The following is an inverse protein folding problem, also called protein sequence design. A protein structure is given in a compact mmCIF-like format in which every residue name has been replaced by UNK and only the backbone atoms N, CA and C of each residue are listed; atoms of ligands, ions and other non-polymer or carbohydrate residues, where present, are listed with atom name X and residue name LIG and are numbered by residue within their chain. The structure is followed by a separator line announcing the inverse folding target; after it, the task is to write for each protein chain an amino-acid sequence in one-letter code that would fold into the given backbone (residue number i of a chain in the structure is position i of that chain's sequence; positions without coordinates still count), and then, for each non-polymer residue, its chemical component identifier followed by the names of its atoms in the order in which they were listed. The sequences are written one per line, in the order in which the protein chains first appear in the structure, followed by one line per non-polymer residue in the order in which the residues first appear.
data_IF_776626349357
#
_entry.id   IF_776626349357
#
_cell.length_a   1.000
_cell.length_b   1.000
_cell.length_c   1.000
_cell.angle_alpha   90.00
_cell.angle_beta   90.00
_cell.angle_gamma   90.00
#
_symmetry.space_group_name_H-M   'P 1'
#
loop_
_entity.id
_entity.type
_entity.pdbx_description
1 polymer ?
#
# COMPACT_ATOMS: atom_id res chain seq x y z
N UNK A 1 19.52 -10.02 2.28
CA UNK A 1 19.58 -8.54 1.91
C UNK A 1 18.56 -8.90 0.76
N UNK A 2 17.63 -7.19 0.92
CA UNK A 2 17.27 -6.97 -0.15
C UNK A 2 17.97 -6.99 -1.48
N UNK A 3 16.97 -7.35 -2.31
CA UNK A 3 16.90 -7.12 -3.47
C UNK A 3 16.64 -5.61 -4.09
N UNK A 4 17.43 -5.53 -5.07
CA UNK A 4 17.48 -3.56 -5.43
C UNK A 4 16.27 -3.69 -6.14
N UNK A 5 15.90 -4.62 -7.53
CA UNK A 5 15.26 -4.45 -8.64
C UNK A 5 14.31 -5.00 -8.00
N UNK A 6 13.64 -5.66 -6.75
CA UNK A 6 12.45 -5.88 -6.71
C UNK A 6 11.82 -5.04 -5.80
N UNK A 7 12.49 -4.10 -5.11
CA UNK A 7 12.25 -3.00 -3.88
C UNK A 7 11.61 -2.26 -5.34
N UNK A 8 12.56 -2.03 -6.19
CA UNK A 8 12.02 -0.50 -6.92
C UNK A 8 11.30 -1.25 -8.13
N UNK A 9 10.62 -2.25 -8.13
CA UNK A 9 9.51 -2.91 -9.11
C UNK A 9 8.41 -2.18 -8.25
N UNK A 10 8.45 -2.94 -6.93
CA UNK A 10 6.81 -2.55 -5.80
C UNK A 10 6.97 -1.13 -5.75
N UNK A 11 7.92 -0.53 -5.58
CA UNK A 11 7.50 1.03 -5.47
C UNK A 11 7.28 1.74 -6.41
N UNK A 12 7.59 1.22 -8.06
CA UNK A 12 7.15 1.87 -9.09
C UNK A 12 5.60 1.77 -9.26
N UNK A 13 5.06 0.10 -8.84
CA UNK A 13 3.84 0.34 -8.85
C UNK A 13 2.71 0.71 -7.95
N UNK A 14 3.58 0.91 -6.45
CA UNK A 14 2.91 2.14 -5.61
C UNK A 14 2.61 3.39 -6.06
N UNK A 15 3.93 3.68 -6.97
CA UNK A 15 3.68 5.34 -7.01
C UNK A 15 2.83 5.67 -8.25
N UNK A 16 2.83 4.23 -9.40
CA UNK A 16 1.83 4.51 -10.78
C UNK A 16 0.61 3.95 -10.05
N UNK A 17 0.09 3.59 -9.28
CA UNK A 17 -1.33 3.40 -8.54
C UNK A 17 -1.39 4.63 -8.57
N UNK A 18 -1.01 5.26 -7.02
CA UNK A 18 -1.46 6.53 -6.14
C UNK A 18 -1.44 7.84 -7.88
N UNK A 19 -0.44 7.82 -8.68
CA UNK A 19 -0.85 8.54 -9.59
C UNK A 19 -1.85 8.41 -10.57
N UNK A 20 -2.89 7.14 -11.12
CA UNK A 20 -3.85 6.76 -11.37
C UNK A 20 -4.82 7.62 -10.79
N UNK A 21 -5.13 7.48 -9.45
CA UNK A 21 -5.98 7.72 -8.67
C UNK A 21 -6.56 9.24 -8.37
N UNK A 22 -4.97 9.60 -8.47
CA UNK A 22 -5.37 11.45 -7.95
C UNK A 22 -5.57 11.82 -9.55
N UNK A 23 -5.26 10.98 -10.64
CA UNK A 23 -5.47 11.44 -11.90
C UNK A 23 -7.27 11.85 -12.27
N UNK A 24 -7.66 10.22 -12.21
CA UNK A 24 -9.05 9.64 -12.32
C UNK A 24 -9.80 10.95 -11.40
N UNK A 25 -9.31 11.51 -10.08
CA UNK A 25 -10.66 12.04 -9.25
C UNK A 25 -10.06 13.57 -9.57
N UNK A 26 -9.27 13.54 -9.85
CA UNK A 26 -8.91 15.31 -10.04
C UNK A 26 -8.96 16.15 -10.97
N UNK A 27 -9.12 15.32 -12.11
CA UNK A 27 -9.66 15.84 -13.64
C UNK A 27 -10.98 16.08 -14.47
N UNK A 28 -11.50 16.41 -15.07
CA UNK A 28 -12.95 16.20 -16.10
C UNK A 28 -12.39 15.47 -17.01
N UNK A 29 -12.93 14.46 -17.22
CA UNK A 29 -12.20 13.36 -18.20
C UNK A 29 -13.43 12.09 -18.59
N UNK A 30 -14.52 12.69 -18.61
CA UNK A 30 -15.71 12.21 -19.20
C UNK A 30 -16.41 10.68 -18.42
N UNK A 31 -15.19 10.21 -17.07
CA UNK A 31 -16.02 8.85 -16.69
C UNK A 31 -17.32 9.53 -15.73
N UNK A 32 -18.23 8.38 -15.14
CA UNK A 32 -18.56 8.40 -14.58
C UNK A 32 -18.13 7.98 -13.28
N UNK A 33 -19.15 8.63 -12.41
CA UNK A 33 -19.36 8.40 -10.55
C UNK A 33 -18.68 7.22 -10.30
N UNK A 34 -18.91 5.67 -10.94
CA UNK A 34 -19.14 4.84 -10.58
C UNK A 34 -17.87 4.09 -11.39
N UNK A 35 -17.40 4.57 -12.81
CA UNK A 35 -15.96 4.43 -12.96
C UNK A 35 -15.05 5.15 -12.40
N UNK A 36 -15.19 6.28 -12.11
CA UNK A 36 -13.73 6.61 -11.19
C UNK A 36 -13.82 5.60 -9.75
N UNK A 37 -14.97 5.24 -9.43
CA UNK A 37 -15.13 4.52 -7.77
C UNK A 37 -14.28 3.31 -8.54
N UNK A 38 -14.57 2.85 -9.06
CA UNK A 38 -14.02 1.53 -9.63
C UNK A 38 -12.40 1.56 -10.10
N UNK A 39 -11.59 2.24 -10.71
CA UNK A 39 -10.47 2.88 -11.15
C UNK A 39 -9.71 3.01 -9.67
N UNK A 40 -10.59 3.77 -8.96
CA UNK A 40 -9.86 4.22 -7.42
C UNK A 40 -9.64 2.82 -6.82
N UNK A 41 -10.37 1.97 -6.51
CA UNK A 41 -10.80 0.84 -5.43
C UNK A 41 -9.51 -0.24 -6.08
N UNK A 42 -9.74 -0.35 -7.41
CA UNK A 42 -8.91 -0.96 -8.08
C UNK A 42 -7.63 -0.66 -7.65
N UNK A 43 -6.84 0.13 -7.88
CA UNK A 43 -5.74 0.84 -7.86
C UNK A 43 -5.07 1.27 -6.30
N UNK A 44 -5.99 1.37 -5.21
CA UNK A 44 -5.99 1.28 -3.90
C UNK A 44 -5.25 -0.37 -3.55
N UNK A 45 -6.27 -1.33 -4.21
CA UNK A 45 -5.99 -2.56 -3.54
C UNK A 45 -4.66 -3.43 -4.45
N UNK A 46 -4.31 -2.52 -5.91
CA UNK A 46 -2.84 -2.89 -6.49
C UNK A 46 -1.72 -2.65 -5.68
N UNK A 47 -1.83 -1.00 -5.16
CA UNK A 47 -0.82 -0.34 -4.59
C UNK A 47 -0.64 -1.78 -2.99
N UNK A 48 -1.86 -1.46 -2.39
CA UNK A 48 -1.58 -2.13 -1.05
C UNK A 48 -0.77 -3.35 -1.42
N UNK A 49 -1.18 -4.32 -2.34
CA UNK A 49 -0.72 -5.15 -2.60
C UNK A 49 1.16 -5.47 -2.70
N UNK A 50 1.31 -4.36 -3.81
CA UNK A 50 2.55 -4.01 -3.94
C UNK A 50 3.27 -3.62 -2.53
N UNK A 51 2.93 -2.77 -1.21
CA UNK A 51 3.23 -2.84 -0.04
C UNK A 51 3.52 -3.56 0.56
N UNK A 52 2.45 -4.79 0.51
CA UNK A 52 2.30 -5.92 1.20
C UNK A 52 3.62 -7.02 0.50
N UNK A 53 3.83 -7.15 -0.74
CA UNK A 53 5.08 -7.52 -1.56
C UNK A 53 5.84 -7.15 -0.96
N UNK A 54 6.29 -5.64 -0.91
CA UNK A 54 7.52 -4.81 -0.49
C UNK A 54 8.24 -5.32 0.79
N UNK A 55 6.65 -5.51 1.58
CA UNK A 55 7.36 -5.31 3.26
C UNK A 55 7.80 -7.10 3.74
N UNK A 56 7.01 -7.83 2.44
CA UNK A 56 7.31 -9.18 2.78
C UNK A 56 9.04 -9.61 2.47
N UNK A 57 9.02 -9.16 0.83
CA UNK A 57 10.53 -9.30 1.09
C UNK A 57 11.59 -8.84 1.46
N UNK A 58 11.10 -7.35 2.27
CA UNK A 58 12.15 -7.25 3.38
C UNK A 58 12.39 -8.19 4.65
N UNK A 59 11.31 -8.50 4.75
CA UNK A 59 10.90 -9.53 6.28
C UNK A 59 11.86 -10.10 5.97
N UNK A 60 11.33 -11.03 4.95
CA UNK A 60 12.01 -12.41 4.49
C UNK A 60 13.79 -12.04 3.78
N UNK A 61 14.26 -11.31 3.44
CA UNK A 61 15.85 -11.08 3.03
C UNK A 61 16.25 -10.69 4.17
N UNK A 62 15.92 -9.91 5.28
CA UNK A 62 16.54 -9.25 6.27
C UNK A 62 16.33 -10.08 7.56
N UNK A 63 15.39 -11.54 7.35
CA UNK A 63 15.49 -12.39 8.42
C UNK A 63 14.67 -11.45 9.55
N UNK A 64 13.83 -10.73 9.69
CA UNK A 64 13.24 -10.05 10.50
C UNK A 64 11.83 -10.78 11.61
N UNK A 65 12.01 -12.13 10.68
CA UNK A 65 10.84 -12.92 11.16
C UNK A 65 9.96 -13.53 10.50
N UNK A 66 9.13 -14.63 10.97
CA UNK A 66 8.16 -15.31 10.31
C UNK A 66 6.61 -14.62 10.39
N UNK A 67 6.42 -14.17 9.46
CA UNK A 67 4.75 -13.52 9.99
C UNK A 67 3.64 -14.31 10.14
N UNK A 68 2.73 -14.28 11.14
CA UNK A 68 1.51 -15.10 11.13
C UNK A 68 0.50 -14.80 9.99
N UNK A 69 0.72 -13.58 9.47
CA UNK A 69 -0.23 -13.26 8.39
C UNK A 69 0.24 -11.96 7.58
N UNK A 70 -0.02 -11.14 6.43
CA UNK A 70 0.47 -10.67 5.48
C UNK A 70 0.53 -9.64 6.43
N UNK A 71 -0.31 -8.83 7.67
CA UNK A 71 -0.51 -7.72 8.41
C UNK A 71 0.79 -7.09 9.15
N UNK A 72 1.13 -8.56 9.94
CA UNK A 72 2.00 -8.75 10.45
C UNK A 72 3.43 -8.43 9.84
N UNK A 73 3.72 -8.61 8.89
CA UNK A 73 4.79 -8.15 8.04
C UNK A 73 5.62 -6.74 8.41
N UNK A 74 4.41 -5.51 8.58
CA UNK A 74 4.22 -3.89 8.87
C UNK A 74 4.74 -4.07 10.43
N UNK A 75 4.17 -4.72 11.18
CA UNK A 75 4.79 -5.10 12.52
C UNK A 75 6.24 -5.35 12.75
N UNK A 76 6.69 -6.30 12.13
CA UNK A 76 8.11 -6.59 11.88
C UNK A 76 8.72 -5.31 11.62
N UNK A 77 8.41 -4.77 10.40
CA UNK A 77 9.26 -3.48 9.80
C UNK A 77 9.43 -2.93 10.86
N UNK A 78 8.27 -2.16 11.45
CA UNK A 78 8.25 -1.07 12.85
C UNK A 78 9.28 -1.97 14.13
N UNK A 79 9.44 -3.26 14.62
CA UNK A 79 9.92 -3.66 15.65
C UNK A 79 11.31 -3.95 14.76
N UNK A 80 11.97 -3.52 13.72
CA UNK A 80 13.30 -3.58 13.19
C UNK A 80 13.57 -2.31 12.82
N UNK A 81 12.85 -1.00 13.40
CA UNK A 81 12.83 0.30 12.98
C UNK A 81 13.25 0.60 11.33
N UNK A 82 12.32 0.29 10.45
CA UNK A 82 12.53 0.44 9.14
C UNK A 82 11.06 1.63 8.95
N UNK A 83 10.09 1.26 9.73
CA UNK A 83 8.97 2.21 9.97
C UNK A 83 8.88 2.40 11.51
N UNK A 84 8.24 3.88 11.74
CA UNK A 84 7.47 3.80 12.73
C UNK A 84 6.47 2.57 13.01
N UNK A 85 5.63 2.64 14.27
CA UNK A 85 4.98 2.48 14.98
C UNK A 85 3.81 2.58 14.36
N UNK A 86 3.13 3.74 14.57
CA UNK A 86 2.41 4.28 14.33
C UNK A 86 2.03 4.08 12.43
N UNK A 87 2.65 4.39 11.77
CA UNK A 87 3.08 3.74 10.34
C UNK A 87 3.07 2.28 9.93
N UNK A 88 3.43 1.80 11.15
CA UNK A 88 3.05 -0.01 10.80
C UNK A 88 1.53 -0.31 11.14
N UNK A 89 0.55 0.44 12.20
CA UNK A 89 -0.23 0.26 12.68
C UNK A 89 -1.47 0.73 11.35
N UNK A 90 -1.26 1.85 10.74
CA UNK A 90 -2.08 2.14 9.46
C UNK A 90 -2.01 1.27 8.49
N UNK A 91 -0.54 0.99 8.05
CA UNK A 91 -0.49 0.11 7.21
C UNK A 91 -0.95 -1.35 7.31
N UNK A 92 -1.23 -1.82 8.34
CA UNK A 92 -1.87 -2.97 9.26
C UNK A 92 -3.08 -3.10 8.84
N UNK A 93 -4.19 -1.66 8.39
CA UNK A 93 -5.13 -1.24 8.66
C UNK A 93 -5.79 -1.21 6.96
N UNK A 94 -4.59 -0.89 5.73
CA UNK A 94 -5.09 -1.16 5.15
C UNK A 94 -4.83 -2.20 4.46
N UNK A 95 -4.23 -3.49 5.05
CA UNK A 95 -4.85 -4.78 4.30
C UNK A 95 -5.83 -5.13 4.86
N UNK A 96 -6.74 -4.65 5.69
CA UNK A 96 -7.62 -4.85 6.32
C UNK A 96 -8.65 -4.17 5.11
N UNK A 97 -8.34 -3.24 4.42
CA UNK A 97 -9.01 -2.77 3.35
C UNK A 97 -8.80 -3.71 2.12
N UNK A 98 -7.85 -3.85 2.09
CA UNK A 98 -7.55 -4.61 0.33
C UNK A 98 -8.05 -5.97 1.12
N UNK A 99 -8.07 -6.34 2.10
CA UNK A 99 -9.15 -8.18 2.19
C UNK A 99 -10.34 -8.00 1.52
N UNK A 100 -11.08 -7.00 2.31
CA UNK A 100 -12.50 -6.53 1.85
C UNK A 100 -12.64 -6.07 0.44
N UNK A 101 -12.22 -5.43 -0.40
CA UNK A 101 -11.92 -5.16 -1.50
C UNK A 101 -11.73 -6.75 -2.89
N UNK A 102 -10.87 -7.46 -2.07
CA UNK A 102 -10.62 -8.70 -2.80
C UNK A 102 -12.37 -9.72 -2.92
N UNK A 103 -12.18 -9.63 -1.33
CA UNK A 103 -13.25 -10.60 -1.04
C UNK A 103 -14.75 -10.47 -1.11
N UNK A 104 -14.84 -9.08 -1.11
CA UNK A 104 -16.57 -8.60 -0.35
C UNK A 104 -16.32 -7.03 -1.13
N UNK A 105 -16.09 -6.70 -2.71
CA UNK A 105 -16.15 -6.10 -3.43
C UNK A 105 -17.76 -4.83 -3.04
N UNK A 106 -18.00 -5.45 -3.14
CA UNK A 106 -20.15 -4.86 -2.93
C UNK A 106 -20.22 -4.59 -1.54
N UNK A 107 -19.68 -4.69 -0.95
CA UNK A 107 -19.68 -4.59 0.37
C UNK A 107 -18.74 -3.00 1.12
N UNK A 108 -18.03 -2.48 0.09
CA UNK A 108 -17.34 -1.17 0.21
C UNK A 108 -17.62 0.15 0.54
N UNK A 109 -17.66 0.40 1.33
CA UNK A 109 -18.46 1.87 1.87
C UNK A 109 -17.39 2.87 0.74
N UNK A 110 -18.17 3.75 -0.20
CA UNK A 110 -17.21 4.98 -0.25
C UNK A 110 -16.92 6.06 0.42
N UNK A 111 -17.14 6.28 1.64
CA UNK A 111 -16.85 6.87 2.64
C UNK A 111 -15.33 6.65 3.24
N UNK A 112 -15.33 4.95 3.07
CA UNK A 112 -13.92 4.57 3.44
C UNK A 112 -12.85 4.74 2.72
N UNK A 113 -13.28 4.81 1.22
CA UNK A 113 -12.53 5.05 0.41
C UNK A 113 -11.92 6.46 -0.28
N UNK A 114 -13.03 7.30 0.06
CA UNK A 114 -12.35 8.40 -0.54
C UNK A 114 -11.57 9.22 1.08
N UNK A 115 -11.94 8.93 2.46
CA UNK A 115 -10.90 9.05 3.65
C UNK A 115 -9.60 8.12 3.39
N UNK A 116 -9.24 7.19 2.77
CA UNK A 116 -7.91 6.24 2.18
C UNK A 116 -7.08 7.57 1.27
N UNK A 117 -7.91 7.61 0.45
CA UNK A 117 -7.64 8.82 -0.93
C UNK A 117 -6.99 10.16 -0.43
N UNK A 118 -7.91 11.06 0.70
CA UNK A 118 -7.86 11.69 1.05
C UNK A 118 -6.48 12.07 2.15
N UNK A 119 -6.39 10.89 3.04
CA UNK A 119 -5.61 10.96 4.25
C UNK A 119 -4.52 9.82 4.32
N UNK A 120 -4.50 9.14 3.48
CA UNK A 120 -3.52 7.94 3.43
C UNK A 120 -3.13 7.16 2.62
N UNK A 121 -3.32 7.85 1.24
CA UNK A 121 -2.24 7.77 0.19
C UNK A 121 -0.55 7.93 0.69
N UNK A 122 -0.18 8.66 1.39
CA UNK A 122 1.15 9.05 1.86
C UNK A 122 1.26 7.93 2.65
N UNK A 123 0.73 7.27 3.65
CA UNK A 123 1.15 5.67 4.21
C UNK A 123 2.67 5.16 3.17
N UNK A 124 1.49 4.95 2.46
CA UNK A 124 1.71 4.14 1.26
C UNK A 124 3.66 4.74 0.31
N UNK A 125 3.33 6.26 0.51
CA UNK A 125 4.54 6.30 0.01
C UNK A 125 5.70 6.84 1.22
N UNK A 126 5.50 7.11 2.02
CA UNK A 126 6.00 6.85 3.36
C UNK A 126 6.89 5.22 3.67
N UNK A 127 6.09 4.59 3.72
CA UNK A 127 7.08 3.56 3.22
C UNK A 127 8.02 3.19 1.85
N UNK A 128 7.53 3.50 1.38
CA UNK A 128 8.47 3.33 -0.17
C UNK A 128 9.52 4.28 0.02
N UNK A 129 9.62 5.81 0.83
CA UNK A 129 10.75 6.34 1.16
C UNK A 129 12.02 5.60 1.91
N UNK A 130 10.65 5.14 2.95
CA UNK A 130 11.53 4.12 4.17
C UNK A 130 12.46 2.97 3.89
N UNK A 131 11.84 2.54 3.38
CA UNK A 131 12.33 1.32 2.61
C UNK A 131 13.60 1.48 1.54
N UNK A 132 13.50 2.61 0.94
CA UNK A 132 14.64 3.00 -0.15
C UNK A 132 15.42 3.83 0.21
N UNK A 133 15.42 4.30 1.23
CA UNK A 133 16.46 4.79 2.52
C UNK A 133 17.21 4.01 3.39
N UNK A 134 16.76 3.15 4.14
CA UNK A 134 17.06 1.91 4.94
C UNK A 134 18.28 1.31 4.21
N UNK A 135 17.56 0.78 2.61
CA UNK A 135 18.56 -0.34 1.72
C UNK A 135 19.41 0.61 0.86
N UNK A 136 19.30 1.86 0.82
CA UNK A 136 20.19 2.36 -0.06
C UNK A 136 19.75 2.19 -1.88
N UNK A 137 18.75 2.53 -1.77
CA UNK A 137 17.60 1.66 -3.06
C UNK A 137 17.32 3.09 -3.92
#
# INVERSE_FOLDING_TARGET
MVERDVVLAKIAVIDRCIHRIQHVRGAPHGLTPIDIEDITVLNLTRAAQAAIDLATHVVSTEAYGLPADVAESFSLLGQHGVIDAELAARLRKMVGFRNIAVHSYQTIDPNIVDHIVESRLGDLRALAAAVAARFGV
#
